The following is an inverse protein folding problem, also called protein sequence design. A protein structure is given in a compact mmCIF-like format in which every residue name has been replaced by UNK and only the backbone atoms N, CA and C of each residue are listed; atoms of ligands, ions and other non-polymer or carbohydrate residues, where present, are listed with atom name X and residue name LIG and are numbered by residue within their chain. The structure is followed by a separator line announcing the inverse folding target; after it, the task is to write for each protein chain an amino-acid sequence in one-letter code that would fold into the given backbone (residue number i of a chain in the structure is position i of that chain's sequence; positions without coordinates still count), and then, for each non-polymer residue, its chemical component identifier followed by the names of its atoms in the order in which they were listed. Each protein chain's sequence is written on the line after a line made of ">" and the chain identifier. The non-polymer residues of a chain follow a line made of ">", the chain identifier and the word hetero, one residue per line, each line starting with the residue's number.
data_IF_272224572520
#
_entry.id   IF_272224572520
#
_cell.length_a   1.000
_cell.length_b   1.000
_cell.length_c   1.000
_cell.angle_alpha   90.00
_cell.angle_beta   90.00
_cell.angle_gamma   90.00
#
_symmetry.space_group_name_H-M   'P 1'
#
loop_
_entity.id
_entity.type
_entity.pdbx_description
1 polymer ?
#
# COMPACT_ATOMS: atom_id res chain seq x y z
N UNK A 1 -23.75 6.21 -15.65
CA UNK A 1 -24.36 5.15 -16.25
C UNK A 1 -22.89 3.76 -15.98
N UNK A 2 -22.04 4.44 -17.26
CA UNK A 2 -20.64 2.98 -16.92
C UNK A 2 -20.38 3.03 -15.86
N UNK A 3 -19.70 4.09 -14.82
CA UNK A 3 -19.53 3.41 -13.68
C UNK A 3 -20.26 2.75 -12.65
N UNK A 4 -21.39 2.57 -12.81
CA UNK A 4 -22.50 1.91 -11.69
C UNK A 4 -22.72 1.00 -12.26
N UNK A 5 -23.14 0.46 -13.67
CA UNK A 5 -22.41 -0.82 -14.49
C UNK A 5 -21.15 -1.36 -14.36
N UNK A 6 -20.42 -0.87 -14.31
CA UNK A 6 -19.08 -1.33 -13.76
C UNK A 6 -18.51 -1.78 -12.73
N UNK A 7 -19.03 -1.22 -11.58
CA UNK A 7 -19.54 -1.09 -10.30
C UNK A 7 -20.27 -2.69 -9.53
N UNK A 8 -21.32 -3.05 -10.83
CA UNK A 8 -22.63 -3.67 -10.77
C UNK A 8 -22.23 -5.18 -10.70
N UNK A 9 -20.96 -5.45 -11.98
CA UNK A 9 -20.43 -6.03 -12.74
C UNK A 9 -18.47 -6.93 -12.03
N UNK A 10 -18.38 -5.59 -10.83
CA UNK A 10 -17.32 -5.81 -10.62
C UNK A 10 -16.57 -6.92 -9.89
N UNK A 11 -16.04 -7.94 -10.32
CA UNK A 11 -14.98 -8.88 -9.91
C UNK A 11 -13.45 -8.70 -9.93
N UNK A 12 -12.47 -9.46 -8.71
CA UNK A 12 -11.43 -9.71 -9.20
C UNK A 12 -10.52 -10.03 -10.10
N UNK A 13 -11.43 -11.16 -10.66
CA UNK A 13 -11.21 -11.15 -11.94
C UNK A 13 -11.30 -10.25 -13.19
N UNK A 14 -11.57 -9.44 -12.96
CA UNK A 14 -11.62 -8.14 -13.95
C UNK A 14 -10.43 -7.67 -14.17
N UNK A 15 -10.19 -7.78 -15.59
CA UNK A 15 -8.84 -6.94 -16.00
C UNK A 15 -8.24 -5.14 -15.84
N UNK A 16 -9.95 -4.93 -15.36
CA UNK A 16 -9.60 -3.44 -14.32
C UNK A 16 -9.22 -3.38 -13.42
N UNK A 17 -8.85 -4.61 -12.49
CA UNK A 17 -7.84 -4.63 -11.32
C UNK A 17 -6.72 -4.41 -11.24
N UNK A 18 -5.98 -4.51 -12.57
CA UNK A 18 -4.82 -4.75 -12.68
C UNK A 18 -3.94 -5.35 -11.54
N UNK A 19 -4.78 -6.23 -10.82
CA UNK A 19 -4.13 -7.21 -9.98
C UNK A 19 -3.36 -8.25 -10.16
N UNK A 20 -2.14 -8.46 -9.55
CA UNK A 20 -1.45 -9.61 -10.24
C UNK A 20 -2.27 -11.16 -9.20
N UNK A 21 -1.65 -12.11 -10.15
CA UNK A 21 -2.50 -13.35 -9.51
C UNK A 21 -2.55 -13.64 -8.18
N UNK A 22 -1.21 -13.40 -7.81
CA UNK A 22 -0.66 -13.74 -6.38
C UNK A 22 -1.56 -13.43 -5.29
N UNK A 23 -1.93 -11.44 -5.85
CA UNK A 23 -2.66 -10.98 -4.55
C UNK A 23 -4.07 -10.94 -4.70
N UNK A 24 -4.62 -11.61 -6.04
CA UNK A 24 -5.76 -12.21 -6.19
C UNK A 24 -6.30 -13.39 -4.84
N UNK A 25 -5.32 -14.22 -5.27
CA UNK A 25 -4.73 -15.40 -4.77
C UNK A 25 -5.08 -15.47 -3.05
N UNK A 26 -3.74 -14.18 -2.45
CA UNK A 26 -3.97 -14.04 -1.07
C UNK A 26 -5.34 -13.06 -0.56
N UNK A 27 -5.64 -12.50 -1.10
CA UNK A 27 -7.29 -11.64 -1.05
C UNK A 27 -8.40 -13.00 -0.95
N UNK A 28 -8.23 -13.99 -1.90
CA UNK A 28 -9.40 -15.21 -1.78
C UNK A 28 -8.79 -16.19 -0.63
N UNK A 29 -7.53 -16.07 -0.64
CA UNK A 29 -7.26 -17.24 0.78
C UNK A 29 -6.21 -16.33 1.59
N UNK A 30 -6.54 -15.47 2.52
CA UNK A 30 -5.96 -14.52 3.43
C UNK A 30 -5.38 -15.53 4.71
N UNK A 31 -4.02 -15.11 5.00
CA UNK A 31 -3.31 -16.39 5.90
C UNK A 31 -4.24 -16.08 7.15
N UNK A 32 -4.47 -17.18 7.83
CA UNK A 32 -5.11 -17.40 9.14
C UNK A 32 -4.59 -17.98 10.65
N UNK A 33 -3.33 -17.38 10.37
CA UNK A 33 -2.69 -17.49 11.53
C UNK A 33 -1.97 -15.94 11.89
N UNK A 34 -1.41 -16.20 13.08
CA UNK A 34 -0.85 -14.96 13.89
C UNK A 34 0.34 -14.73 12.65
N UNK A 35 1.06 -13.53 12.74
CA UNK A 35 2.16 -13.08 12.15
C UNK A 35 3.02 -13.01 13.21
N UNK A 36 3.98 -14.47 13.03
CA UNK A 36 4.78 -14.49 14.06
C UNK A 36 6.24 -13.37 13.27
N UNK A 37 6.79 -12.43 14.48
CA UNK A 37 7.90 -11.88 14.15
C UNK A 37 8.38 -11.99 15.47
N UNK A 38 9.01 -13.57 15.51
CA UNK A 38 9.78 -14.52 16.65
C UNK A 38 11.41 -13.60 16.75
N UNK A 39 11.37 -12.80 18.11
CA UNK A 39 12.41 -12.48 18.69
C UNK A 39 13.09 -11.66 17.69
N UNK A 40 12.37 -10.74 16.95
CA UNK A 40 12.88 -9.47 15.86
C UNK A 40 12.80 -8.03 16.43
N UNK A 41 13.25 -7.60 17.47
CA UNK A 41 13.15 -6.50 17.61
C UNK A 41 12.86 -5.17 16.81
N UNK A 42 13.59 -5.46 15.73
CA UNK A 42 13.42 -4.37 15.05
C UNK A 42 12.46 -4.05 13.75
N UNK A 43 12.38 -5.00 13.05
CA UNK A 43 10.85 -5.29 12.59
C UNK A 43 10.13 -5.49 12.96
N UNK A 44 9.59 -5.96 14.27
CA UNK A 44 7.86 -5.70 15.53
C UNK A 44 8.29 -4.26 16.07
N UNK A 45 9.24 -3.35 15.96
CA UNK A 45 9.11 -2.05 16.39
C UNK A 45 9.04 -1.77 14.87
N UNK A 46 9.67 -1.57 13.64
CA UNK A 46 8.97 -0.88 12.41
C UNK A 46 7.63 -0.92 11.98
N UNK A 47 7.24 -2.44 12.49
CA UNK A 47 5.59 -2.46 11.68
C UNK A 47 5.03 -1.52 12.81
N UNK A 48 4.70 -1.65 14.06
CA UNK A 48 4.20 -0.61 14.93
C UNK A 48 4.45 1.01 15.21
N UNK A 49 5.43 1.13 14.46
CA UNK A 49 5.72 3.13 14.32
C UNK A 49 5.03 3.19 12.88
N UNK A 50 5.22 2.12 11.82
CA UNK A 50 4.19 2.27 10.55
C UNK A 50 3.26 2.33 11.14
N UNK A 51 2.38 1.23 11.89
CA UNK A 51 1.12 1.55 11.90
C UNK A 51 0.31 2.77 13.23
N UNK A 52 1.64 3.62 14.04
CA UNK A 52 1.01 4.06 14.90
C UNK A 52 1.31 5.75 14.53
N UNK A 53 1.73 6.04 13.34
CA UNK A 53 1.72 7.28 13.03
C UNK A 53 1.04 7.62 11.75
N UNK A 54 0.37 8.90 12.27
CA UNK A 54 -1.29 9.48 11.18
C UNK A 54 -0.30 9.86 9.99
N UNK A 55 0.29 10.56 9.72
CA UNK A 55 0.99 10.54 7.83
C UNK A 55 2.39 10.41 8.20
N UNK A 56 2.24 9.08 7.48
CA UNK A 56 3.42 8.34 7.19
C UNK A 56 4.47 8.34 6.74
N UNK A 57 4.27 8.94 5.38
CA UNK A 57 5.11 9.60 4.18
C UNK A 57 5.84 10.45 4.65
N UNK A 58 5.30 11.64 5.43
CA UNK A 58 5.78 12.92 5.90
C UNK A 58 6.66 12.50 7.40
N UNK A 59 6.31 11.45 8.28
CA UNK A 59 6.79 11.41 9.34
C UNK A 59 7.83 10.16 9.37
N UNK A 60 7.67 9.36 9.11
CA UNK A 60 8.68 7.67 8.97
C UNK A 60 10.11 8.29 9.48
N UNK A 61 11.32 8.72 8.20
CA UNK A 61 12.04 9.24 8.49
C UNK A 61 12.79 9.94 9.46
N UNK A 62 11.91 10.83 10.04
CA UNK A 62 12.32 11.18 11.48
C UNK A 62 11.84 10.48 12.62
N UNK A 63 10.93 9.71 12.64
CA UNK A 63 10.62 8.72 13.66
C UNK A 63 11.29 8.24 14.24
N UNK A 64 12.35 7.16 12.72
CA UNK A 64 12.86 6.22 12.62
C UNK A 64 14.34 6.87 13.44
N UNK A 65 14.96 8.18 12.71
CA UNK A 65 15.90 8.83 13.62
C UNK A 65 15.90 9.49 14.55
N UNK A 66 14.85 9.62 15.35
CA UNK A 66 14.87 9.58 16.31
C UNK A 66 14.66 8.30 17.22
N UNK A 67 14.25 6.87 16.53
CA UNK A 67 14.51 5.62 17.51
C UNK A 67 16.02 5.51 17.38
N UNK A 68 16.82 5.56 16.18
CA UNK A 68 18.00 4.91 16.18
C UNK A 68 18.84 5.61 16.76
N UNK A 69 18.85 7.09 16.76
CA UNK A 69 19.53 7.90 17.54
C UNK A 69 19.71 7.39 19.18
N UNK A 70 18.55 7.09 19.56
CA UNK A 70 18.20 6.74 21.23
C UNK A 70 18.75 5.48 21.57
N UNK A 71 18.71 4.13 20.29
CA UNK A 71 18.99 3.40 20.87
C UNK A 71 20.41 2.77 20.42
N UNK A 72 21.61 3.91 19.74
CA UNK A 72 22.39 3.71 19.04
C UNK A 72 22.64 2.65 17.79
N UNK A 73 21.76 2.74 17.22
CA UNK A 73 21.69 1.85 15.73
C UNK A 73 21.97 2.81 14.57
N UNK A 74 22.81 1.68 13.40
CA UNK A 74 22.84 2.31 12.47
C UNK A 74 22.22 2.07 11.50
N UNK A 75 21.38 1.39 11.01
CA UNK A 75 20.31 0.78 10.52
C UNK A 75 18.58 0.84 10.96
N UNK A 76 18.08 1.25 10.12
CA UNK A 76 16.72 0.72 10.32
C UNK A 76 15.82 0.25 8.99
N UNK A 77 14.42 -0.01 9.01
CA UNK A 77 14.35 -0.18 7.61
C UNK A 77 13.54 1.18 6.80
N UNK A 78 13.84 1.32 5.40
CA UNK A 78 13.01 1.91 5.05
C UNK A 78 11.84 2.15 5.04
N UNK A 79 10.79 3.17 4.68
CA UNK A 79 9.64 3.36 4.59
C UNK A 79 9.24 2.01 3.44
N UNK A 80 9.87 1.83 2.47
CA UNK A 80 9.86 1.18 1.08
C UNK A 80 9.70 -0.40 1.51
N UNK A 81 10.97 -0.16 2.72
CA UNK A 81 11.24 -1.62 3.29
C UNK A 81 10.27 -2.41 3.92
N UNK A 82 9.71 -1.61 4.92
CA UNK A 82 8.58 -2.00 5.59
C UNK A 82 6.99 -2.21 4.91
N UNK A 83 6.94 -1.29 3.65
CA UNK A 83 5.27 -1.27 2.97
C UNK A 83 5.67 -2.55 2.06
N UNK A 84 6.92 -2.96 1.82
CA UNK A 84 7.17 -4.35 1.36
C UNK A 84 6.95 -5.47 2.22
N UNK A 85 7.80 -5.64 3.39
CA UNK A 85 7.47 -6.52 4.38
C UNK A 85 5.85 -6.58 4.99
N UNK A 86 5.18 -5.60 4.67
CA UNK A 86 3.80 -5.43 5.37
C UNK A 86 2.99 -6.31 3.88
N UNK A 87 3.31 -5.99 3.02
CA UNK A 87 2.59 -6.65 1.78
C UNK A 87 2.79 -8.02 1.69
N UNK A 88 4.55 -8.48 1.98
CA UNK A 88 5.08 -9.75 1.90
C UNK A 88 3.73 -10.39 3.09
N UNK A 89 3.65 -10.16 4.00
CA UNK A 89 3.07 -10.67 5.52
C UNK A 89 1.37 -10.82 5.44
N UNK A 90 0.87 -9.82 4.60
CA UNK A 90 -0.65 -9.70 4.76
C UNK A 90 -1.20 -10.18 3.62
N UNK A 91 -0.41 -9.95 2.75
CA UNK A 91 -0.71 -11.09 0.92
C UNK A 91 -1.38 -8.89 0.58
N UNK A 92 -1.66 -7.80 1.13
CA UNK A 92 -2.03 -6.57 0.50
C UNK A 92 -0.72 -5.78 0.10
N UNK A 93 -0.82 -6.07 -1.03
CA UNK A 93 -0.20 -5.04 -1.69
C UNK A 93 -0.77 -3.09 -2.01
N UNK A 94 -0.68 -2.53 -2.27
CA UNK A 94 -0.92 -1.39 -2.92
C UNK A 94 -1.65 -1.28 -4.13
N UNK A 95 -2.46 -0.62 -4.02
CA UNK A 95 -3.43 -0.59 -6.02
C UNK A 95 -3.28 0.73 -6.43
N UNK A 96 -1.73 1.11 -7.09
CA UNK A 96 -1.54 2.41 -7.81
C UNK A 96 -1.86 2.53 -9.42
N UNK A 97 -3.02 1.81 -10.06
CA UNK A 97 -3.31 2.03 -11.23
C UNK A 97 -4.43 3.03 -11.04
N UNK A 98 -4.26 4.06 -12.25
CA UNK A 98 -5.41 4.40 -12.79
C UNK A 98 -6.02 5.75 -11.75
N UNK A 99 -4.72 6.31 -11.42
CA UNK A 99 -4.29 7.47 -10.14
C UNK A 99 -3.75 8.40 -10.48
N UNK A 100 -4.05 9.47 -10.61
CA UNK A 100 -3.35 10.58 -9.88
C UNK A 100 -2.45 10.67 -9.26
N UNK A 101 -1.36 10.97 -9.38
CA UNK A 101 -0.65 10.73 -8.59
C UNK A 101 -0.29 12.59 -6.91
N UNK A 102 -1.28 13.19 -7.72
CA UNK A 102 -1.64 14.22 -6.35
C UNK A 102 -2.59 13.90 -6.05
N UNK A 103 -3.26 12.19 -6.04
CA UNK A 103 -3.65 12.03 -5.37
C UNK A 103 -5.92 12.58 -6.14
N UNK A 104 -5.61 13.71 -6.85
CA UNK A 104 -7.09 14.29 -6.65
C UNK A 104 -8.01 13.42 -7.66
N UNK A 105 -7.81 12.25 -8.16
CA UNK A 105 -8.52 11.39 -8.74
C UNK A 105 -8.01 10.00 -8.82
N UNK A 106 -8.43 9.11 -8.04
CA UNK A 106 -8.45 7.84 -8.05
C UNK A 106 -9.40 6.99 -8.53
N UNK A 107 -8.90 5.91 -9.44
CA UNK A 107 -9.75 4.61 -9.92
C UNK A 107 -10.49 5.04 -11.03
N UNK A 108 -9.53 5.87 -11.92
CA UNK A 108 -10.79 6.89 -13.49
C UNK A 108 -11.46 5.14 -14.06
N UNK A 109 -11.36 4.42 -13.84
CA UNK A 109 -12.16 3.11 -14.23
C UNK A 109 -12.85 3.20 -15.37
N UNK A 110 -13.76 3.69 -16.17
CA UNK A 110 -14.16 3.79 -17.88
C UNK A 110 -13.29 5.10 -18.20
N UNK A 111 -12.89 5.68 -17.45
CA UNK A 111 -12.20 6.87 -18.07
C UNK A 111 -10.41 6.54 -18.01
N UNK A 112 -10.27 5.32 -17.62
CA UNK A 112 -8.33 5.06 -17.38
C UNK A 112 -7.68 5.23 -18.90
N UNK A 113 -8.63 5.44 -19.82
CA UNK A 113 -7.92 5.99 -21.05
C UNK A 113 -7.95 6.86 -21.31
N UNK A 114 -8.48 8.36 -20.36
CA UNK A 114 -8.11 9.45 -20.79
C UNK A 114 -6.59 9.97 -19.91
N UNK A 115 -6.01 10.92 -21.25
CA UNK A 115 -4.69 11.45 -21.21
C UNK A 115 -4.25 12.72 -20.44
N UNK A 116 -5.05 12.82 -19.53
CA UNK A 116 -5.55 14.18 -18.29
C UNK A 116 -6.31 13.53 -17.70
N UNK A 117 -6.21 14.01 -16.17
CA UNK A 117 -6.99 13.87 -14.85
C UNK A 117 -7.81 14.94 -15.06
N UNK A 118 -9.33 14.88 -14.80
CA UNK A 118 -10.11 15.83 -14.46
C UNK A 118 -10.45 16.81 -13.56
N UNK A 119 -9.24 16.68 -12.82
CA UNK A 119 -9.23 17.59 -11.72
C UNK A 119 -7.49 18.18 -11.43
N UNK A 120 -6.46 17.78 -12.11
CA UNK A 120 -5.30 18.63 -12.35
C UNK A 120 -5.33 18.37 -13.83
N UNK A 121 -4.43 19.31 -14.39
CA UNK A 121 -4.17 19.49 -15.75
C UNK A 121 -2.85 18.30 -16.11
N UNK A 122 -2.31 17.26 -15.14
CA UNK A 122 -1.35 16.68 -14.88
C UNK A 122 -1.75 15.10 -16.22
N UNK A 123 -0.49 14.74 -16.53
CA UNK A 123 -1.00 13.37 -17.58
C UNK A 123 0.15 12.32 -17.19
#
# INVERSE_FOLDING_TARGET
>A
LLFIFAMQSASLDDEGTKMDVEAVHCLQNPPEYPLKLDGHKIPETTIKLYLGLSNIDSNYDSACKTFMEFNNLTKFPSLYQIKSIISQFSGIGPVVHDMCYNLCVGFMGPFSKLNNYPKCSEA
#
